data_IF_312712792947
#
_entry.id   IF_312712792947
#
_cell.length_a   1.000
_cell.length_b   1.000
_cell.length_c   1.000
_cell.angle_alpha   90.00
_cell.angle_beta   90.00
_cell.angle_gamma   90.00
#
_symmetry.space_group_name_H-M   'P 1'
#
loop_
_entity.id
_entity.type
_entity.pdbx_description
1 polymer ?
#
# COMPACT_ATOMS: atom_id res chain seq x y z
N UNK A 1 -4.35 0.35 -12.12
CA UNK A 1 -5.79 0.87 -12.49
C UNK A 1 -5.99 0.01 -13.68
N UNK A 2 -6.81 -1.52 -13.47
CA UNK A 2 -7.14 -2.45 -15.15
C UNK A 2 -8.15 -1.11 -15.31
N UNK A 3 -8.51 -1.32 -17.02
CA UNK A 3 -7.37 -2.41 -18.02
C UNK A 3 -6.60 -1.99 -18.26
N UNK A 4 -5.03 -1.73 -17.22
CA UNK A 4 -3.87 -1.62 -17.69
C UNK A 4 -3.23 -1.42 -19.43
N UNK A 5 -4.51 -0.47 -19.66
CA UNK A 5 -3.97 0.25 -21.29
C UNK A 5 -3.12 1.38 -21.25
N UNK A 6 -1.39 0.82 -21.11
CA UNK A 6 -0.26 1.68 -21.45
C UNK A 6 0.21 0.80 -23.01
N UNK A 7 1.15 1.93 -23.23
CA UNK A 7 1.31 1.14 -24.86
C UNK A 7 3.19 0.71 -24.15
N UNK A 8 3.25 -0.38 -24.95
CA UNK A 8 3.88 -1.47 -24.36
C UNK A 8 5.53 -0.85 -24.48
N UNK A 9 5.49 0.37 -25.24
CA UNK A 9 6.80 1.23 -25.09
C UNK A 9 7.26 2.07 -24.13
N UNK A 10 6.49 1.92 -23.15
CA UNK A 10 6.48 2.84 -21.68
C UNK A 10 6.29 1.89 -20.37
N UNK A 11 6.23 0.45 -21.17
CA UNK A 11 6.52 -0.69 -20.07
C UNK A 11 8.10 -1.22 -20.20
N UNK A 12 8.79 -0.36 -19.54
CA UNK A 12 10.67 -1.04 -19.59
C UNK A 12 10.12 -2.46 -18.53
N UNK A 13 10.10 -3.57 -18.78
CA UNK A 13 9.88 -4.50 -18.20
C UNK A 13 9.87 -6.03 -18.87
N UNK A 14 11.10 -6.73 -18.49
CA UNK A 14 11.40 -8.10 -19.39
C UNK A 14 11.35 -8.96 -17.67
N UNK A 15 10.46 -9.74 -17.59
CA UNK A 15 10.77 -10.50 -16.83
C UNK A 15 12.18 -11.36 -16.79
N UNK A 16 12.49 -11.62 -17.64
CA UNK A 16 13.66 -12.27 -17.36
C UNK A 16 14.86 -11.60 -16.77
N UNK A 17 14.83 -10.20 -16.76
CA UNK A 17 15.87 -9.10 -16.26
C UNK A 17 15.41 -8.92 -14.93
N UNK A 18 14.25 -8.27 -14.78
CA UNK A 18 13.90 -7.96 -13.63
C UNK A 18 13.41 -8.89 -12.29
N UNK A 19 12.86 -10.03 -13.05
CA UNK A 19 12.38 -10.71 -11.95
C UNK A 19 12.86 -12.12 -11.90
N UNK A 20 14.06 -12.59 -12.52
CA UNK A 20 14.59 -13.88 -12.90
C UNK A 20 13.91 -15.07 -12.19
N UNK A 21 13.71 -14.72 -11.05
CA UNK A 21 12.85 -15.85 -10.11
C UNK A 21 11.44 -16.35 -10.14
N UNK A 22 11.43 -15.20 -10.93
CA UNK A 22 9.70 -15.38 -11.01
C UNK A 22 9.50 -17.25 -12.21
N UNK A 23 8.26 -18.00 -11.41
CA UNK A 23 8.05 -19.16 -12.08
C UNK A 23 7.50 -18.82 -13.43
N UNK A 24 7.59 -19.97 -14.46
CA UNK A 24 6.99 -20.05 -15.87
C UNK A 24 5.40 -19.74 -16.08
N UNK A 25 4.83 -20.01 -14.97
CA UNK A 25 3.18 -19.86 -14.67
C UNK A 25 3.14 -18.38 -15.17
N UNK A 26 3.75 -17.50 -14.54
CA UNK A 26 3.95 -15.80 -14.82
C UNK A 26 4.66 -15.45 -16.04
N UNK A 27 6.10 -16.04 -16.13
CA UNK A 27 6.75 -15.60 -17.03
C UNK A 27 5.82 -15.62 -18.37
N UNK A 28 5.23 -16.89 -18.83
CA UNK A 28 4.98 -17.10 -19.69
C UNK A 28 3.20 -16.39 -19.95
N UNK A 29 2.70 -15.96 -19.28
CA UNK A 29 1.62 -15.45 -19.29
C UNK A 29 1.58 -13.89 -19.47
N UNK A 30 1.03 -13.46 -20.89
CA UNK A 30 1.12 -12.15 -21.59
C UNK A 30 0.07 -11.04 -20.70
N UNK A 31 -0.98 -11.21 -20.18
CA UNK A 31 -2.08 -10.54 -18.96
C UNK A 31 -1.12 -10.29 -17.86
N UNK A 32 -0.91 -11.48 -17.13
CA UNK A 32 -0.19 -11.19 -15.61
C UNK A 32 1.37 -10.15 -15.94
N UNK A 33 2.26 -10.46 -17.26
CA UNK A 33 3.30 -9.70 -17.23
C UNK A 33 3.04 -8.68 -17.77
N UNK A 34 1.97 -8.10 -18.34
CA UNK A 34 1.60 -6.76 -18.51
C UNK A 34 0.93 -6.01 -17.52
N UNK A 35 0.06 -6.73 -16.58
CA UNK A 35 -0.27 -6.49 -15.26
C UNK A 35 0.95 -6.33 -13.88
N UNK A 36 2.07 -6.93 -13.76
CA UNK A 36 3.30 -6.71 -13.43
C UNK A 36 4.17 -5.55 -13.75
N UNK A 37 3.70 -5.34 -15.26
CA UNK A 37 4.88 -4.03 -15.89
C UNK A 37 4.06 -2.96 -15.44
N UNK A 38 3.00 -2.85 -15.25
CA UNK A 38 2.55 -0.89 -15.21
C UNK A 38 2.81 -1.10 -13.55
N UNK A 39 2.75 -2.16 -12.97
CA UNK A 39 3.33 -1.73 -11.14
C UNK A 39 4.41 -1.45 -11.17
N UNK A 40 5.82 -2.28 -11.77
CA UNK A 40 6.85 -1.41 -11.81
C UNK A 40 7.16 -0.34 -12.36
N UNK A 41 6.15 0.12 -13.72
CA UNK A 41 5.83 1.64 -14.37
C UNK A 41 5.57 2.05 -13.31
N UNK A 42 4.96 2.36 -12.37
CA UNK A 42 4.22 3.14 -11.30
C UNK A 42 5.29 3.26 -10.02
N UNK A 43 6.16 2.21 -9.94
CA UNK A 43 6.57 2.03 -8.95
C UNK A 43 7.81 3.20 -8.89
N UNK A 44 8.47 2.85 -10.51
CA UNK A 44 9.84 3.60 -11.13
C UNK A 44 9.40 5.31 -11.03
N UNK A 45 8.33 5.38 -11.36
CA UNK A 45 7.64 6.84 -11.34
C UNK A 45 7.57 7.41 -9.96
N UNK A 46 6.92 6.73 -9.09
CA UNK A 46 6.95 7.00 -7.77
C UNK A 46 8.48 7.69 -7.46
N UNK A 47 8.89 6.69 -7.09
CA UNK A 47 10.35 6.66 -6.82
C UNK A 47 11.21 7.92 -7.54
N UNK A 48 10.87 8.12 -8.49
CA UNK A 48 11.81 9.02 -9.75
C UNK A 48 10.83 10.76 -8.99
N UNK A 49 9.84 10.70 -9.13
CA UNK A 49 8.94 11.84 -8.20
C UNK A 49 10.12 12.16 -6.64
N UNK A 50 9.54 11.28 -5.74
CA UNK A 50 9.78 11.52 -4.80
C UNK A 50 11.64 11.76 -4.34
N UNK A 51 12.32 11.08 -5.61
CA UNK A 51 13.64 11.53 -5.63
C UNK A 51 13.96 12.93 -6.07
N UNK A 52 13.10 12.91 -7.30
CA UNK A 52 13.78 14.51 -7.50
C UNK A 52 12.97 15.52 -6.48
N UNK A 53 11.66 15.08 -5.96
CA UNK A 53 10.92 16.46 -4.67
C UNK A 53 12.25 16.05 -3.27
N UNK A 54 12.91 15.21 -2.94
CA UNK A 54 13.81 15.50 -2.09
C UNK A 54 14.97 16.48 -2.32
N UNK A 55 15.33 16.39 -3.40
CA UNK A 55 15.96 17.41 -3.83
C UNK A 55 15.55 18.98 -4.03
N UNK A 56 14.37 18.93 -4.53
CA UNK A 56 14.18 20.18 -4.42
C UNK A 56 13.72 21.28 -3.13
N UNK A 57 13.19 20.20 -2.07
CA UNK A 57 12.01 20.09 -1.16
C UNK A 57 12.82 19.38 0.15
N UNK A 58 13.85 19.42 0.76
CA UNK A 58 14.51 18.17 1.44
C UNK A 58 14.11 18.05 2.48
N UNK A 59 13.23 19.15 3.59
CA UNK A 59 12.31 19.47 4.38
C UNK A 59 11.03 18.56 4.17
N UNK A 60 10.58 17.93 3.33
CA UNK A 60 9.46 17.86 3.34
C UNK A 60 8.83 15.89 3.38
N UNK A 61 7.57 16.41 3.76
CA UNK A 61 6.69 15.21 4.49
C UNK A 61 6.61 14.20 3.33
N UNK A 62 6.69 13.27 2.75
CA UNK A 62 6.51 12.55 1.73
C UNK A 62 5.84 11.42 2.23
N UNK A 63 4.27 11.13 2.34
CA UNK A 63 3.40 9.90 2.10
C UNK A 63 2.79 9.55 0.78
N UNK A 64 3.16 8.13 1.08
CA UNK A 64 2.67 7.28 0.11
C UNK A 64 1.53 6.07 0.49
N UNK A 65 0.63 5.91 -0.29
CA UNK A 65 -0.37 4.92 0.06
C UNK A 65 -0.84 4.38 -1.42
N UNK A 66 -1.71 3.56 -1.28
CA UNK A 66 -2.39 2.66 -2.32
C UNK A 66 -3.86 3.16 -1.69
N UNK A 67 -4.91 3.08 -2.37
CA UNK A 67 -6.14 2.99 -2.55
C UNK A 67 -6.49 1.91 -1.87
N UNK A 68 -6.79 0.42 -2.30
CA UNK A 68 -6.59 -0.85 -2.17
C UNK A 68 -5.80 -1.59 -2.86
N UNK A 69 -5.71 -3.15 -2.99
CA UNK A 69 -5.24 -4.15 -3.33
C UNK A 69 -6.22 -4.16 -3.89
N UNK A 70 -5.74 -5.31 -5.21
CA UNK A 70 -6.44 -5.74 -6.45
C UNK A 70 -5.71 -6.66 -7.39
N UNK A 71 -4.38 -6.81 -6.93
CA UNK A 71 -3.23 -7.25 -7.68
C UNK A 71 -3.19 -8.91 -7.36
N UNK A 72 -3.60 -9.18 -6.23
CA UNK A 72 -3.85 -10.56 -5.46
C UNK A 72 -4.96 -11.44 -5.45
N UNK A 73 -5.87 -10.85 -6.55
CA UNK A 73 -6.98 -12.04 -7.16
C UNK A 73 -6.30 -12.79 -7.52
N UNK A 74 -5.55 -12.03 -8.98
CA UNK A 74 -5.29 -12.51 -10.46
C UNK A 74 -3.98 -13.03 -9.77
N UNK A 75 -3.27 -13.56 -8.89
CA UNK A 75 -1.85 -13.86 -8.60
C UNK A 75 -1.91 -14.78 -7.40
N UNK A 76 -3.74 -15.31 -7.06
CA UNK A 76 -3.74 -16.57 -6.07
C UNK A 76 -3.28 -17.73 -7.07
N UNK A 77 -2.71 -18.87 -6.03
CA UNK A 77 -2.31 -20.08 -6.40
C UNK A 77 -0.82 -20.17 -7.78
N UNK A 78 -0.46 -19.00 -7.28
CA UNK A 78 0.77 -18.85 -8.47
C UNK A 78 2.06 -18.92 -7.61
N UNK A 79 3.11 -19.12 -8.41
CA UNK A 79 4.72 -18.98 -7.73
C UNK A 79 5.05 -17.91 -7.20
N UNK A 80 4.41 -16.55 -6.88
CA UNK A 80 4.19 -15.40 -6.22
C UNK A 80 3.70 -15.87 -5.55
N UNK A 81 2.54 -16.30 -5.23
CA UNK A 81 1.94 -16.41 -4.12
C UNK A 81 1.23 -17.99 -3.71
N UNK A 82 1.79 -18.58 -3.11
CA UNK A 82 1.85 -20.16 -2.52
C UNK A 82 0.73 -20.27 -1.73
N UNK A 83 -0.07 -19.12 -1.70
CA UNK A 83 -1.26 -19.19 -0.37
C UNK A 83 -3.08 -19.17 -1.01
N UNK A 84 -3.88 -19.34 -0.25
CA UNK A 84 -5.31 -19.29 -0.22
C UNK A 84 -5.35 -17.51 -0.56
N UNK A 85 -6.07 -16.92 -1.03
CA UNK A 85 -6.19 -15.43 -1.31
C UNK A 85 -7.02 -14.91 -0.06
N UNK A 86 -6.96 -14.19 0.53
CA UNK A 86 -7.91 -13.56 1.93
C UNK A 86 -8.33 -11.90 1.76
N UNK A 87 -9.02 -11.86 2.43
CA UNK A 87 -9.82 -10.36 2.39
C UNK A 87 -9.24 -8.98 2.06
N UNK A 88 -8.08 -9.61 3.37
CA UNK A 88 -7.13 -8.79 3.70
C UNK A 88 -6.18 -8.38 2.35
N UNK A 89 -5.86 -9.72 1.03
CA UNK A 89 -5.07 -9.07 -0.07
C UNK A 89 -6.35 -8.20 -0.73
N UNK A 90 -7.29 -7.97 -0.90
CA UNK A 90 -8.35 -7.02 -0.69
C UNK A 90 -7.87 -6.11 -1.15
N UNK A 91 -8.06 -5.16 0.69
CA UNK A 91 -8.38 -4.56 1.35
C UNK A 91 -6.93 -3.69 2.09
N UNK A 92 -6.31 -4.57 2.18
CA UNK A 92 -4.49 -4.30 3.22
C UNK A 92 -3.83 -3.91 1.96
N UNK A 93 -3.27 -2.47 2.07
CA UNK A 93 -2.49 -1.62 1.09
C UNK A 93 -1.18 -1.42 2.17
N UNK A 94 -0.20 -0.43 1.61
CA UNK A 94 1.18 -0.38 2.13
C UNK A 94 0.81 1.31 2.74
N UNK A 95 1.50 1.70 3.88
CA UNK A 95 1.78 3.30 3.99
C UNK A 95 2.99 3.47 3.95
N UNK A 96 3.63 3.97 3.54
CA UNK A 96 5.05 5.03 3.32
C UNK A 96 5.16 5.95 3.92
N UNK A 97 5.59 6.60 5.26
CA UNK A 97 6.05 8.31 5.70
C UNK A 97 7.27 8.62 5.16
N UNK A 98 7.75 8.77 4.83
CA UNK A 98 9.57 9.82 4.68
C UNK A 98 9.42 10.73 5.14
N UNK A 99 10.37 11.73 6.01
CA UNK A 99 10.86 12.79 6.71
C UNK A 99 12.14 12.73 6.96
N UNK A 100 13.24 13.40 7.00
CA UNK A 100 15.07 13.47 7.27
C UNK A 100 14.62 13.42 8.71
N UNK A 101 13.84 13.75 9.25
CA UNK A 101 13.38 13.44 10.97
C UNK A 101 13.33 12.31 11.44
N UNK A 102 12.56 11.42 10.44
CA UNK A 102 12.57 9.96 11.13
C UNK A 102 13.68 9.22 11.42
N UNK A 103 13.87 8.98 12.83
CA UNK A 103 15.83 8.22 12.71
C UNK A 103 15.02 6.70 13.19
N UNK A 104 14.23 6.30 12.76
CA UNK A 104 13.84 4.57 12.41
C UNK A 104 13.34 4.53 11.10
N UNK A 105 13.96 3.51 10.76
CA UNK A 105 14.20 2.98 9.12
C UNK A 105 12.57 2.29 9.05
N UNK A 106 11.87 1.63 10.29
CA UNK A 106 10.86 1.50 9.67
C UNK A 106 9.47 1.38 10.81
N UNK A 107 8.79 1.29 11.08
CA UNK A 107 7.41 1.69 12.13
C UNK A 107 6.78 0.15 12.11
N UNK A 108 6.10 -0.48 12.13
CA UNK A 108 5.33 -1.36 12.18
C UNK A 108 4.18 -1.33 13.10
N UNK A 109 3.16 -0.93 12.80
CA UNK A 109 1.94 -0.53 13.14
C UNK A 109 1.29 -1.94 13.08
N UNK A 110 0.53 -2.94 13.81
CA UNK A 110 -0.43 -3.50 13.42
C UNK A 110 -1.48 -3.81 13.18
N UNK A 111 -2.18 -2.98 12.84
CA UNK A 111 -2.84 -2.35 11.77
C UNK A 111 -3.21 -0.70 11.97
N UNK A 112 -3.93 -0.33 10.40
CA UNK A 112 -3.87 1.22 10.56
C UNK A 112 -5.17 1.37 9.34
N UNK A 113 -5.64 2.19 9.34
CA UNK A 113 -6.83 2.55 8.27
C UNK A 113 -6.27 3.95 7.50
N UNK A 114 -6.60 4.19 6.40
CA UNK A 114 -6.15 5.47 5.55
C UNK A 114 -6.84 7.06 6.64
N UNK A 115 -7.95 6.72 7.34
CA UNK A 115 -8.11 7.38 8.66
C UNK A 115 -7.00 7.60 9.37
N UNK A 116 -6.57 6.79 9.56
CA UNK A 116 -5.18 7.05 10.85
C UNK A 116 -4.58 7.69 9.81
N UNK A 117 -3.99 8.46 8.64
CA UNK A 117 -3.00 9.11 7.72
C UNK A 117 -3.33 10.31 8.06
N UNK A 118 -4.37 11.17 8.24
CA UNK A 118 -4.66 12.11 8.96
C UNK A 118 -3.42 13.12 10.12
N UNK A 119 -4.66 11.79 11.03
CA UNK A 119 -4.10 12.44 12.39
C UNK A 119 -2.37 12.32 11.96
N UNK A 120 -2.17 10.89 11.57
CA UNK A 120 -0.61 11.12 11.72
C UNK A 120 0.08 12.35 10.95
N UNK A 121 -0.29 12.69 9.96
CA UNK A 121 0.38 13.57 8.93
C UNK A 121 0.62 14.82 10.21
N UNK A 122 -0.85 14.91 10.75
CA UNK A 122 -0.92 16.55 11.82
C UNK A 122 0.19 16.19 12.71
N UNK A 123 0.25 15.40 13.20
CA UNK A 123 1.47 14.82 14.36
C UNK A 123 2.68 15.01 14.01
N UNK A 124 2.75 14.39 12.78
CA UNK A 124 4.03 14.54 12.16
C UNK A 124 4.63 16.37 12.15
N UNK A 125 3.77 17.07 11.24
CA UNK A 125 4.41 18.08 11.02
C UNK A 125 3.82 19.57 11.90
N UNK A 126 3.02 19.35 12.75
CA UNK A 126 2.30 20.53 13.50
C UNK A 126 3.48 21.16 14.41
N UNK A 127 3.17 21.92 15.06
CA UNK A 127 4.15 22.82 15.97
C UNK A 127 3.42 21.95 17.44
N UNK A 128 4.26 22.65 18.42
CA UNK A 128 4.32 21.75 19.21
C UNK A 128 3.09 22.25 20.26
N UNK A 129 2.20 21.71 20.48
CA UNK A 129 0.81 22.22 21.37
C UNK A 129 -0.46 22.45 20.84
N UNK A 130 -0.38 22.19 19.15
CA UNK A 130 -1.61 22.21 18.34
C UNK A 130 -2.28 21.12 18.70
N UNK A 131 -3.81 21.32 18.89
CA UNK A 131 -4.81 20.44 19.20
C UNK A 131 -5.41 20.28 18.24
N UNK A 132 -6.14 19.18 18.11
CA UNK A 132 -6.90 18.39 16.79
C UNK A 132 -7.21 17.74 17.65
N UNK A 133 -8.73 17.25 16.53
CA UNK A 133 -9.70 16.24 17.31
C UNK A 133 -9.68 14.97 16.04
N UNK A 134 -9.82 13.86 16.43
CA UNK A 134 -9.74 12.77 15.08
C UNK A 134 -10.62 12.03 16.10
N UNK A 135 -10.91 10.65 15.08
CA UNK A 135 -12.31 10.09 15.44
C UNK A 135 -11.37 8.25 15.77
N UNK A 136 -10.00 8.19 14.97
CA UNK A 136 -9.34 7.54 15.35
C UNK A 136 -7.55 7.84 15.22
N UNK A 137 -6.87 7.27 16.50
CA UNK A 137 -5.56 7.46 16.50
C UNK A 137 -4.65 7.58 15.44
N UNK A 138 -3.82 8.25 15.46
CA UNK A 138 -2.59 8.49 14.80
C UNK A 138 -1.61 6.99 15.02
N UNK A 139 -1.01 6.88 13.35
CA UNK A 139 -0.37 5.18 13.11
C UNK A 139 0.97 5.26 13.77
N UNK A 140 1.29 6.67 14.66
CA UNK A 140 2.32 6.69 15.84
C UNK A 140 1.72 6.79 17.50
N UNK A 141 0.86 6.14 17.65
CA UNK A 141 0.11 6.30 18.87
C UNK A 141 -0.69 4.46 18.26
N UNK A 142 -0.64 4.46 20.14
CA UNK A 142 -0.92 2.53 19.75
C UNK A 142 -2.85 2.28 19.58
N UNK A 143 -2.13 1.35 18.71
CA UNK A 143 -3.56 1.14 17.56
C UNK A 143 -4.31 0.20 18.28
N UNK A 144 -5.78 0.47 18.46
CA UNK A 144 -6.83 -0.79 18.56
C UNK A 144 -6.52 -1.88 18.13
N UNK A 145 -6.84 -2.81 18.91
CA UNK A 145 -7.01 -4.58 18.42
C UNK A 145 -7.41 -4.70 17.59
N UNK A 146 -8.79 -4.21 17.31
CA UNK A 146 -9.88 -5.01 15.94
C UNK A 146 -10.34 -2.89 15.72
N UNK A 147 -9.95 -2.98 14.18
CA UNK A 147 -10.65 -1.96 13.70
C UNK A 147 -11.46 -2.42 12.60
N UNK A 148 -12.63 -1.29 12.48
CA UNK A 148 -14.13 -1.66 12.33
C UNK A 148 -14.67 -0.35 11.42
N UNK A 149 -15.36 -0.90 10.33
CA UNK A 149 -15.84 -0.49 9.20
C UNK A 149 -17.42 -0.35 8.79
N UNK A 150 -17.97 -0.21 8.14
CA UNK A 150 -19.09 -0.10 8.00
C UNK A 150 -19.20 -1.75 7.09
N UNK A 151 -18.68 -2.25 6.20
CA UNK A 151 -18.50 -3.52 5.82
C UNK A 151 -17.46 -4.22 6.73
N UNK A 152 -16.33 -4.36 6.96
CA UNK A 152 -15.93 -5.18 7.59
C UNK A 152 -14.90 -4.73 8.89
N UNK A 153 -14.19 -5.85 9.61
CA UNK A 153 -13.80 -6.07 11.14
C UNK A 153 -12.29 -6.21 10.68
N UNK A 154 -11.65 -5.82 11.32
CA UNK A 154 -9.72 -6.16 11.19
C UNK A 154 -9.44 -6.53 12.45
N UNK A 155 -8.71 -7.38 13.09
CA UNK A 155 -7.49 -8.11 13.59
C UNK A 155 -6.24 -7.68 13.11
N UNK A 156 -5.16 -8.01 13.85
CA UNK A 156 -3.68 -8.23 13.22
C UNK A 156 -3.57 -9.78 12.95
N UNK A 157 -4.42 -10.69 12.91
CA UNK A 157 -4.21 -11.80 12.59
C UNK A 157 -5.23 -12.62 11.29
N UNK A 158 -6.98 -11.74 11.80
CA UNK A 158 -7.94 -11.91 11.01
C UNK A 158 -8.95 -10.78 10.38
N UNK A 159 -9.56 -10.94 9.48
CA UNK A 159 -10.24 -9.92 8.69
C UNK A 159 -11.87 -10.82 8.66
N UNK A 160 -13.00 -9.99 8.72
CA UNK A 160 -14.37 -10.72 8.16
C UNK A 160 -14.67 -9.31 7.70
N UNK A 161 -16.19 -10.17 7.15
CA UNK A 161 -17.12 -8.92 6.83
C UNK A 161 -18.39 -8.45 7.74
N UNK A 162 -18.26 -7.34 7.84
CA UNK A 162 -19.78 -6.78 8.98
C UNK A 162 -20.82 -6.92 8.66
N UNK A 163 -21.56 -7.85 8.68
CA UNK A 163 -23.05 -7.89 8.58
C UNK A 163 -23.94 -7.58 9.02
N UNK A 164 -24.48 -6.05 8.30
CA UNK A 164 -25.82 -5.45 8.97
C UNK A 164 -27.39 -6.49 8.87
N UNK A 165 -27.77 -6.84 9.72
CA UNK A 165 -28.95 -7.91 9.42
C UNK A 165 -30.07 -6.21 9.96
N UNK A 166 -30.45 -5.76 8.45
CA UNK A 166 -31.46 -4.95 8.64
C UNK A 166 -32.88 -5.71 8.65
N UNK A 167 -33.20 -5.71 10.18
CA UNK A 167 -34.38 -6.88 10.48
C UNK A 167 -35.37 -6.05 9.86
#
# INVERSE_FOLDING_TARGET
HGPYKMEDSLLDYDPEKVMPNLGDDLKSNKKRNKELATYRYSDKAIFNFVYAMKEAFPDSLFVVTGDHSNLFGSLNNTSLIQRDYTLRDTFCTVGLLQHPAFTKDSITAPIGTHMSLMPTIIEAIAPKGFEYYSIVPSLFDKQPDTLVTPYQWITPHMMGDVRMDYG
#
